data_IF_185775145376
#
_entry.id   IF_185775145376
#
_cell.length_a   1.000
_cell.length_b   1.000
_cell.length_c   1.000
_cell.angle_alpha   90.00
_cell.angle_beta   90.00
_cell.angle_gamma   90.00
#
_symmetry.space_group_name_H-M   'P 1'
#
loop_
_entity.id
_entity.type
_entity.pdbx_description
1 polymer ?
#
# COMPACT_ATOMS: atom_id res chain seq x y z
N UNK A 1 21.63 -3.75 -33.53
CA UNK A 1 20.96 -5.23 -32.85
C UNK A 1 21.80 -5.03 -31.50
N UNK A 2 21.10 -4.89 -30.37
CA UNK A 2 20.88 -4.76 -29.04
C UNK A 2 21.71 -6.51 -28.52
N UNK A 3 22.96 -6.54 -28.03
CA UNK A 3 23.64 -7.76 -27.63
C UNK A 3 22.49 -8.34 -25.79
N UNK A 4 22.38 -9.40 -26.30
CA UNK A 4 21.71 -10.18 -24.84
C UNK A 4 22.53 -10.02 -23.68
N UNK A 5 22.33 -9.30 -22.37
CA UNK A 5 23.05 -9.36 -21.10
C UNK A 5 23.23 -10.61 -21.05
N UNK A 6 24.99 -11.34 -20.77
CA UNK A 6 24.93 -12.72 -20.32
C UNK A 6 25.39 -12.77 -18.90
N UNK A 7 25.69 -11.27 -18.38
CA UNK A 7 26.32 -11.43 -16.73
C UNK A 7 26.28 -10.43 -16.47
N UNK A 8 25.53 -9.45 -15.07
CA UNK A 8 25.67 -8.22 -14.79
C UNK A 8 26.59 -8.14 -13.26
N UNK A 9 27.49 -7.66 -13.27
CA UNK A 9 28.22 -8.11 -11.72
C UNK A 9 27.86 -6.16 -11.25
N UNK A 10 27.53 -6.59 -10.03
CA UNK A 10 27.17 -5.47 -8.97
C UNK A 10 28.11 -4.68 -8.26
N UNK A 11 28.14 -3.49 -8.78
CA UNK A 11 29.59 -2.52 -8.42
C UNK A 11 29.34 -2.69 -6.67
N UNK A 12 30.57 -3.00 -6.11
CA UNK A 12 30.72 -2.94 -4.65
C UNK A 12 31.43 -1.40 -4.34
N UNK A 13 30.63 -0.70 -3.97
CA UNK A 13 31.71 1.13 -3.89
C UNK A 13 31.22 0.64 -2.22
N UNK A 14 32.59 1.31 -1.67
CA UNK A 14 33.05 1.77 -0.14
C UNK A 14 32.16 2.39 0.31
N UNK A 15 31.14 1.52 1.47
CA UNK A 15 29.94 2.42 1.96
C UNK A 15 28.14 1.77 1.06
N UNK A 16 28.40 1.49 0.09
CA UNK A 16 27.30 1.24 -0.68
C UNK A 16 26.73 -0.22 0.08
N UNK A 17 25.38 -0.05 -0.02
CA UNK A 17 24.63 -0.82 0.70
C UNK A 17 25.18 -2.43 -0.32
N UNK A 18 25.55 -3.53 0.30
CA UNK A 18 26.34 -4.87 0.41
C UNK A 18 25.60 -5.56 -1.46
N UNK A 19 25.99 -5.97 -1.77
CA UNK A 19 25.07 -7.22 -2.76
C UNK A 19 24.05 -8.07 -1.96
N UNK A 20 22.68 -7.71 -2.60
CA UNK A 20 21.67 -8.44 -1.53
C UNK A 20 20.83 -7.65 -0.22
N UNK A 21 21.64 -6.48 -0.25
CA UNK A 21 20.71 -5.17 0.37
C UNK A 21 19.77 -4.48 -0.21
N UNK A 22 19.28 -4.78 -1.64
CA UNK A 22 18.56 -4.08 -2.56
C UNK A 22 17.33 -5.15 -2.97
N UNK A 23 16.16 -4.93 -3.31
CA UNK A 23 15.54 -5.78 -4.29
C UNK A 23 16.15 -6.34 -5.59
N UNK A 24 16.62 -5.81 -6.06
CA UNK A 24 17.37 -6.17 -7.43
C UNK A 24 18.89 -7.00 -7.10
N UNK A 25 19.05 -6.42 -6.14
CA UNK A 25 20.66 -7.62 -5.76
C UNK A 25 20.48 -8.88 -5.46
N UNK A 26 19.19 -8.64 -4.63
CA UNK A 26 18.41 -9.80 -3.90
C UNK A 26 18.04 -11.08 -5.03
N UNK A 27 17.02 -10.61 -6.07
CA UNK A 27 16.95 -11.68 -6.23
C UNK A 27 17.48 -11.84 -8.40
N UNK A 28 18.19 -10.99 -8.45
CA UNK A 28 19.03 -10.80 -9.39
C UNK A 28 18.39 -10.82 -10.40
N UNK A 29 17.47 -9.08 -10.49
CA UNK A 29 16.85 -8.85 -11.52
C UNK A 29 17.43 -8.52 -12.73
N UNK A 30 18.02 -8.58 -13.38
CA UNK A 30 19.00 -7.79 -14.35
C UNK A 30 18.84 -9.25 -15.61
N UNK A 31 18.96 -8.64 -17.09
CA UNK A 31 19.16 -9.15 -17.93
C UNK A 31 17.99 -9.60 -18.26
N UNK A 32 17.79 -10.93 -18.52
CA UNK A 32 16.80 -11.93 -19.18
C UNK A 32 15.60 -12.18 -17.47
N UNK A 33 15.76 -11.53 -16.82
CA UNK A 33 14.90 -11.33 -15.38
C UNK A 33 14.54 -9.78 -15.03
N UNK A 34 14.52 -9.10 -16.02
CA UNK A 34 14.29 -7.47 -15.81
C UNK A 34 12.95 -7.23 -15.71
N UNK A 35 12.27 -8.32 -16.78
CA UNK A 35 10.74 -8.17 -16.97
C UNK A 35 10.01 -8.15 -15.94
N UNK A 36 10.74 -9.33 -14.91
CA UNK A 36 9.68 -9.87 -12.86
C UNK A 36 9.81 -8.30 -12.50
N UNK A 37 10.69 -7.43 -12.95
CA UNK A 37 10.94 -6.15 -11.87
C UNK A 37 9.84 -5.32 -12.30
N UNK A 38 9.61 -4.76 -13.92
CA UNK A 38 8.65 -4.65 -14.58
C UNK A 38 7.11 -4.55 -14.43
N UNK A 39 7.07 -6.15 -13.59
CA UNK A 39 5.93 -6.45 -13.40
C UNK A 39 5.41 -6.67 -12.50
N UNK A 40 5.98 -5.93 -11.28
CA UNK A 40 6.16 -5.45 -9.80
C UNK A 40 4.57 -4.53 -9.86
N UNK A 41 5.18 -3.36 -10.22
CA UNK A 41 3.80 -2.10 -9.87
C UNK A 41 2.70 -2.79 -10.91
N UNK A 42 2.71 -3.04 -11.93
CA UNK A 42 0.96 -3.63 -12.54
C UNK A 42 0.54 -4.56 -12.24
N UNK A 43 0.96 -5.61 -11.10
CA UNK A 43 0.67 -6.86 -10.15
C UNK A 43 -0.09 -6.12 -9.27
N UNK A 44 0.80 -4.95 -8.87
CA UNK A 44 0.05 -4.05 -7.57
C UNK A 44 -0.91 -3.36 -7.65
N UNK A 45 -1.16 -2.94 -8.80
CA UNK A 45 -2.51 -1.56 -9.46
C UNK A 45 -3.74 -2.88 -9.77
N UNK A 46 -3.40 -4.14 -10.13
CA UNK A 46 -4.56 -5.15 -10.60
C UNK A 46 -5.53 -5.58 -9.25
N UNK A 47 -4.21 -6.11 -8.03
CA UNK A 47 -4.66 -6.17 -7.10
C UNK A 47 -5.52 -5.03 -5.95
N UNK A 48 -5.15 -3.50 -6.75
CA UNK A 48 -6.09 -2.36 -6.27
C UNK A 48 -6.88 -2.51 -6.80
N UNK A 49 -7.32 -2.87 -7.90
CA UNK A 49 -8.67 -2.50 -9.28
C UNK A 49 -9.52 -3.72 -8.40
N UNK A 50 -8.91 -5.14 -8.20
CA UNK A 50 -9.72 -6.46 -7.37
C UNK A 50 -10.04 -5.74 -6.06
N UNK A 51 -9.35 -5.48 -5.24
CA UNK A 51 -9.08 -4.67 -3.86
C UNK A 51 -10.83 -3.31 -3.64
N UNK A 52 -10.62 -2.40 -5.04
CA UNK A 52 -11.88 -1.56 -4.85
C UNK A 52 -13.33 -2.56 -5.78
N UNK A 53 -13.53 -3.51 -6.64
CA UNK A 53 -14.49 -4.24 -6.81
C UNK A 53 -14.93 -4.81 -5.19
N UNK A 54 -13.99 -5.53 -4.61
CA UNK A 54 -14.30 -5.56 -3.08
C UNK A 54 -15.11 -4.76 -1.97
N UNK A 55 -14.65 -3.34 -2.38
CA UNK A 55 -14.79 -2.02 -1.60
C UNK A 55 -16.08 -1.52 -1.92
N UNK A 56 -16.90 -2.45 -3.00
CA UNK A 56 -18.39 -1.68 -3.10
C UNK A 56 -18.99 -2.40 -2.16
N UNK A 57 -18.26 -3.88 -1.67
CA UNK A 57 -19.66 -4.38 -0.52
C UNK A 57 -19.53 -3.14 0.61
N UNK A 58 -18.62 -2.48 0.51
CA UNK A 58 -18.86 -1.46 2.06
C UNK A 58 -20.14 -0.43 1.43
N UNK A 59 -21.09 -0.35 0.73
CA UNK A 59 -22.29 -0.26 0.34
C UNK A 59 -23.07 -0.72 1.07
N UNK A 60 -23.07 -2.42 1.60
CA UNK A 60 -23.96 -2.99 1.95
C UNK A 60 -23.72 -3.29 3.35
N UNK A 61 -22.51 -3.70 3.63
CA UNK A 61 -22.00 -4.19 5.13
C UNK A 61 -21.60 -3.25 5.90
N UNK A 62 -21.26 -1.73 5.47
CA UNK A 62 -21.04 -0.46 6.18
C UNK A 62 -19.76 -0.68 5.72
N UNK A 63 -19.21 1.29 5.47
CA UNK A 63 -17.67 1.38 4.76
C UNK A 63 -17.00 1.57 6.05
N UNK A 64 -17.24 2.09 7.08
CA UNK A 64 -15.90 1.56 8.12
C UNK A 64 -15.54 0.07 8.24
N UNK A 65 -16.74 -0.79 8.61
CA UNK A 65 -16.17 -2.40 8.36
C UNK A 65 -15.09 -2.97 7.54
N UNK A 66 -15.53 -2.62 6.20
CA UNK A 66 -14.76 -2.56 4.83
C UNK A 66 -13.48 -2.20 5.42
N UNK A 67 -13.40 -0.62 5.77
CA UNK A 67 -12.41 -0.12 6.19
C UNK A 67 -11.37 -0.78 6.65
N UNK A 68 -11.86 -1.28 8.17
CA UNK A 68 -10.90 -1.40 8.95
C UNK A 68 -10.82 -3.36 8.43
N UNK A 69 -11.34 -4.05 7.71
CA UNK A 69 -11.31 -5.36 6.88
C UNK A 69 -9.76 -4.90 6.03
N UNK A 70 -10.14 -4.09 5.52
CA UNK A 70 -8.88 -3.79 4.68
C UNK A 70 -7.61 -3.36 5.20
N UNK A 71 -7.96 -2.45 6.47
CA UNK A 71 -6.66 -2.26 7.33
C UNK A 71 -5.64 -3.25 7.93
N UNK A 72 -6.72 -4.74 8.44
CA UNK A 72 -6.00 -5.46 9.12
C UNK A 72 -5.79 -6.34 7.62
N UNK A 73 -6.00 -6.63 6.68
CA UNK A 73 -5.77 -6.70 5.84
C UNK A 73 -3.96 -6.16 5.06
N UNK A 74 -4.06 -5.37 5.16
CA UNK A 74 -2.75 -4.67 4.90
C UNK A 74 -1.67 -4.24 5.83
N UNK A 75 -2.41 -4.48 7.62
CA UNK A 75 -1.29 -4.54 8.40
C UNK A 75 -0.54 -6.19 8.44
N UNK A 76 -1.07 -6.90 7.69
CA UNK A 76 -1.22 -8.57 8.00
C UNK A 76 -0.14 -8.86 6.49
N UNK A 77 -0.70 -7.84 5.12
CA UNK A 77 0.22 -8.23 3.94
C UNK A 77 1.44 -6.90 3.46
N UNK A 78 1.53 -6.22 4.56
CA UNK A 78 2.98 -5.52 4.45
C UNK A 78 4.22 -5.69 4.94
N UNK A 79 4.16 -7.10 5.75
CA UNK A 79 5.66 -7.73 5.90
C UNK A 79 6.05 -8.91 4.95
N UNK A 80 4.80 -9.11 4.60
CA UNK A 80 4.87 -10.59 3.57
C UNK A 80 6.22 -10.01 2.61
N UNK A 81 6.37 -9.41 1.71
CA UNK A 81 7.03 -9.01 0.64
C UNK A 81 8.83 -9.20 1.54
N UNK A 82 8.76 -8.84 2.57
CA UNK A 82 9.72 -8.74 3.37
C UNK A 82 10.63 -10.35 3.63
N UNK A 83 9.28 -11.09 3.91
CA UNK A 83 9.42 -12.83 4.14
C UNK A 83 9.31 -13.83 2.82
N UNK A 84 9.31 -12.84 1.85
CA UNK A 84 9.45 -13.69 0.73
C UNK A 84 11.26 -14.31 0.01
N UNK A 85 11.25 -15.57 0.11
CA UNK A 85 12.18 -16.19 -0.47
C UNK A 85 12.51 -15.89 -2.01
N UNK A 86 11.34 -16.03 -2.89
CA UNK A 86 11.65 -16.05 -4.08
C UNK A 86 10.62 -14.99 -4.70
N UNK A 87 11.10 -14.88 -6.40
CA UNK A 87 10.06 -13.65 -6.55
C UNK A 87 8.63 -14.26 -7.43
N UNK A 88 8.55 -15.37 -7.13
CA UNK A 88 6.65 -16.06 -7.28
C UNK A 88 6.39 -15.45 -6.13
N UNK A 89 6.64 -15.32 -4.55
CA UNK A 89 6.07 -15.03 -3.48
C UNK A 89 6.10 -13.38 -3.24
N UNK A 90 7.38 -13.02 -3.86
CA UNK A 90 7.38 -11.77 -4.14
C UNK A 90 6.06 -10.97 -4.96
N UNK A 91 5.77 -11.93 -5.85
CA UNK A 91 4.99 -11.02 -6.87
C UNK A 91 3.41 -11.39 -6.01
N UNK A 92 2.87 -12.65 -5.37
CA UNK A 92 2.06 -13.09 -4.72
C UNK A 92 1.58 -12.08 -3.56
N UNK A 93 2.71 -11.47 -2.58
CA UNK A 93 2.80 -10.57 -1.62
C UNK A 93 2.44 -9.54 -2.08
N UNK A 94 2.78 -9.42 -3.57
CA UNK A 94 2.50 -7.31 -4.01
C UNK A 94 0.93 -7.37 -4.66
N UNK A 95 0.52 -8.70 -5.24
CA UNK A 95 -0.93 -8.93 -5.37
C UNK A 95 -2.01 -8.31 -3.98
N UNK A 96 -1.50 -9.21 -3.13
CA UNK A 96 -2.13 -9.13 -1.82
C UNK A 96 -2.57 -7.92 -1.01
N UNK A 97 -1.11 -6.94 -1.03
CA UNK A 97 -0.74 -5.56 -0.64
C UNK A 97 -1.66 -4.50 -1.39
N UNK A 98 -1.55 -4.59 -3.13
CA UNK A 98 -2.37 -4.44 -3.59
C UNK A 98 -3.72 -4.30 -3.53
N UNK A 99 -4.80 -5.54 -3.23
CA UNK A 99 -5.96 -5.77 -2.64
C UNK A 99 -6.38 -4.84 -0.98
N UNK A 100 -5.47 -4.41 -0.44
CA UNK A 100 -5.10 -4.22 0.74
C UNK A 100 -4.67 -2.62 0.49
N UNK A 101 -4.66 -1.96 -0.40
CA UNK A 101 -4.38 -0.59 -0.89
C UNK A 101 -5.79 0.20 -1.31
N UNK A 102 -6.49 -0.96 -1.64
CA UNK A 102 -8.26 -0.07 -1.42
C UNK A 102 -8.50 0.37 -0.72
N UNK A 103 -8.32 0.00 0.88
CA UNK A 103 -8.17 0.94 1.93
C UNK A 103 -8.69 2.15 1.73
N UNK A 104 -6.98 2.55 0.57
CA UNK A 104 -6.80 4.49 0.68
C UNK A 104 -7.68 5.49 0.29
N UNK A 105 -8.16 4.73 -0.63
CA UNK A 105 -9.89 5.14 -1.55
C UNK A 105 -11.04 4.66 -0.75
N UNK A 106 -11.55 3.78 0.00
CA UNK A 106 -12.50 3.54 0.63
C UNK A 106 -12.36 5.00 1.82
N UNK A 107 -11.14 5.23 2.81
CA UNK A 107 -11.60 5.77 3.36
C UNK A 107 -10.84 7.30 3.14
N UNK A 108 -10.78 7.84 1.92
CA UNK A 108 -10.77 9.42 1.65
C UNK A 108 -12.43 9.58 0.72
N UNK A 109 -12.71 8.60 0.66
CA UNK A 109 -14.33 8.81 0.08
C UNK A 109 -15.13 8.79 1.32
N UNK A 110 -14.73 7.96 2.47
CA UNK A 110 -15.86 8.38 3.95
C UNK A 110 -15.31 9.64 4.43
N UNK A 111 -13.89 10.29 4.43
CA UNK A 111 -13.86 11.17 4.97
C UNK A 111 -14.41 12.29 4.16
N UNK A 112 -14.61 12.16 2.60
CA UNK A 112 -15.02 13.54 1.74
C UNK A 112 -16.93 13.37 1.96
N UNK A 113 -17.39 12.22 2.45
CA UNK A 113 -18.62 11.97 3.00
C UNK A 113 -18.96 12.61 4.04
N UNK A 114 -18.04 12.69 5.29
CA UNK A 114 -18.04 13.42 6.78
C UNK A 114 -17.74 14.99 6.21
N UNK A 115 -17.14 15.58 5.13
CA UNK A 115 -16.84 16.82 5.05
C UNK A 115 -17.35 17.61 4.29
N UNK A 116 -18.12 19.14 4.61
CA UNK A 116 -18.65 20.05 3.84
C UNK A 116 -18.06 19.98 2.50
N UNK A 117 -18.86 20.14 1.25
CA UNK A 117 -18.38 20.50 0.11
C UNK A 117 -17.38 21.11 -0.47
N UNK A 118 -17.04 22.08 0.16
CA UNK A 118 -16.19 23.75 0.31
C UNK A 118 -14.84 22.98 0.74
N UNK A 119 -14.67 21.92 1.25
CA UNK A 119 -13.69 21.57 2.02
C UNK A 119 -12.86 20.31 1.22
N UNK A 120 -13.61 19.34 0.34
CA UNK A 120 -13.31 17.93 -0.34
C UNK A 120 -12.27 18.09 -1.02
N UNK A 121 -12.34 19.15 -1.78
CA UNK A 121 -10.53 19.11 -2.66
C UNK A 121 -9.19 19.51 -2.08
N UNK A 122 -9.73 20.41 -0.83
CA UNK A 122 -8.89 20.66 -0.38
C UNK A 122 -7.94 19.32 0.71
N UNK A 123 -8.86 18.76 1.02
CA UNK A 123 -9.10 17.50 1.93
C UNK A 123 -8.13 16.18 0.85
N UNK A 124 -8.76 16.00 -0.51
CA UNK A 124 -8.13 14.97 -1.08
C UNK A 124 -6.45 15.46 -1.45
N UNK A 125 -6.66 16.79 -1.69
CA UNK A 125 -5.15 16.75 -2.15
C UNK A 125 -4.20 16.77 -0.60
N UNK A 126 -4.62 17.37 0.18
CA UNK A 126 -3.87 16.51 1.45
C UNK A 126 -3.27 15.40 1.80
N UNK A 127 -4.53 14.60 1.55
CA UNK A 127 -4.25 13.21 0.98
C UNK A 127 -3.03 12.62 0.53
N UNK A 128 -3.58 13.63 -0.65
CA UNK A 128 -2.20 12.76 -1.87
C UNK A 128 -0.88 13.30 -1.17
N UNK A 129 -0.68 14.69 -0.85
CA UNK A 129 0.51 15.01 -0.24
C UNK A 129 1.26 14.18 0.87
N UNK A 130 0.28 13.77 1.61
CA UNK A 130 0.68 12.66 2.63
C UNK A 130 1.00 11.73 2.34
N UNK A 131 0.59 11.05 0.78
CA UNK A 131 1.07 9.85 0.11
C UNK A 131 2.52 10.07 -0.61
N UNK A 132 2.64 11.34 -1.24
CA UNK A 132 3.97 11.86 -1.47
C UNK A 132 4.92 12.24 -0.42
N UNK A 133 4.37 12.52 0.37
CA UNK A 133 6.09 12.85 2.00
C UNK A 133 5.86 11.41 2.60
N UNK A 134 5.04 10.29 2.66
CA UNK A 134 5.10 8.93 2.90
C UNK A 134 6.24 8.33 1.80
N UNK A 135 6.12 8.10 1.00
CA UNK A 135 7.07 7.67 -0.31
C UNK A 135 8.34 8.38 -0.32
N UNK A 136 8.79 9.31 0.23
CA UNK A 136 9.81 10.36 0.08
C UNK A 136 10.44 9.78 1.39
N UNK A 137 9.84 9.53 2.71
CA UNK A 137 10.22 9.15 3.69
C UNK A 137 10.81 7.44 3.99
N UNK A 138 9.76 6.66 3.28
CA UNK A 138 10.38 5.04 2.66
C UNK A 138 11.55 5.27 1.85
N UNK A 139 12.05 6.24 0.97
CA UNK A 139 13.41 6.00 0.35
C UNK A 139 14.28 6.94 1.74
N UNK A 140 14.05 7.43 2.36
CA UNK A 140 14.76 7.67 2.89
C UNK A 140 15.63 6.85 4.06
N UNK A 141 14.06 6.39 4.77
CA UNK A 141 14.60 5.46 5.71
C UNK A 141 15.45 4.24 5.32
N UNK A 142 14.99 3.80 3.89
CA UNK A 142 16.20 2.50 3.23
C UNK A 142 17.42 3.25 3.23
N UNK A 143 17.53 4.40 3.07
CA UNK A 143 18.99 5.03 3.17
C UNK A 143 19.67 4.99 4.29
N UNK A 144 18.97 4.94 5.41
CA UNK A 144 19.52 4.97 6.84
C UNK A 144 20.14 3.72 6.70
N UNK A 145 18.95 2.84 6.82
CA UNK A 145 18.59 1.42 7.49
C UNK A 145 19.61 0.75 6.83
N UNK A 146 19.51 0.58 5.31
CA UNK A 146 20.22 -0.04 4.31
C UNK A 146 19.92 -1.58 3.82
N UNK A 147 18.55 -1.74 4.62
CA UNK A 147 17.92 -2.97 4.23
C UNK A 147 16.60 -2.32 3.58
N UNK A 148 15.75 -2.62 2.87
CA UNK A 148 14.34 -2.63 2.06
C UNK A 148 13.07 -3.17 2.76
N UNK A 149 13.80 -4.40 3.58
CA UNK A 149 12.93 -5.62 4.12
C UNK A 149 12.70 -4.58 5.64
N UNK A 150 13.64 -4.42 6.44
CA UNK A 150 13.45 -3.07 7.38
C UNK A 150 12.48 -2.66 7.65
N UNK A 151 12.29 -2.33 6.11
CA UNK A 151 11.08 -0.96 6.24
C UNK A 151 9.86 -1.31 5.68
N UNK A 152 9.88 -2.76 5.08
CA UNK A 152 8.23 -3.74 5.17
C UNK A 152 7.87 -3.51 6.52
N UNK A 153 8.45 -3.61 7.48
CA UNK A 153 8.11 -3.88 8.94
C UNK A 153 7.94 -2.34 9.97
N UNK A 154 8.96 -1.91 9.63
CA UNK A 154 8.66 -0.23 10.05
C UNK A 154 7.38 0.40 9.60
N UNK A 155 6.61 -0.19 7.98
CA UNK A 155 5.16 0.23 8.14
C UNK A 155 4.33 -0.35 8.77
N UNK A 156 4.39 -1.08 9.83
CA UNK A 156 3.11 -1.67 10.75
C UNK A 156 2.83 -0.80 11.96
N UNK A 157 3.78 -0.06 11.98
CA UNK A 157 3.86 1.01 12.98
C UNK A 157 2.67 2.51 12.61
N UNK A 158 2.80 2.75 11.47
CA UNK A 158 1.69 3.78 10.89
C UNK A 158 0.41 2.91 10.54
N UNK A 159 0.11 1.46 10.04
CA UNK A 159 -0.74 0.49 9.96
C UNK A 159 -1.20 1.06 11.20
N UNK A 160 -0.51 0.56 12.68
CA UNK A 160 -1.53 0.56 14.01
C UNK A 160 -2.47 1.69 14.29
N UNK A 161 -1.50 2.84 14.32
CA UNK A 161 -2.32 4.16 14.43
C UNK A 161 -3.09 4.18 13.53
N UNK A 162 -3.07 4.13 11.96
CA UNK A 162 -4.24 4.18 11.03
C UNK A 162 -5.15 3.67 11.61
N UNK A 163 -5.09 1.89 11.81
CA UNK A 163 -6.64 1.20 12.88
C UNK A 163 -7.27 2.04 13.96
N UNK A 164 -6.02 2.59 14.56
CA UNK A 164 -6.47 2.88 16.03
C UNK A 164 -7.58 4.25 15.74
N UNK A 165 -7.19 5.13 14.53
CA UNK A 165 -8.03 6.18 13.95
C UNK A 165 -9.62 5.82 13.44
N UNK A 166 -9.00 4.79 12.75
CA UNK A 166 -10.30 4.03 11.91
C UNK A 166 -11.37 4.06 12.92
N UNK A 167 -10.45 3.27 14.11
CA UNK A 167 -11.91 3.44 14.89
C UNK A 167 -12.79 4.35 15.85
N UNK A 168 -11.92 5.18 15.57
CA UNK A 168 -12.88 6.58 16.25
C UNK A 168 -13.70 7.10 15.28
N UNK A 169 -13.35 7.06 14.47
CA UNK A 169 -14.10 7.47 12.95
C UNK A 169 -15.50 7.06 12.98
N UNK A 170 -16.38 7.58 12.96
CA UNK A 170 -18.37 7.21 12.48
C UNK A 170 -18.15 7.14 11.56
N UNK A 171 -19.44 6.05 11.02
CA UNK A 171 -20.27 5.66 9.97
C UNK A 171 -20.32 6.61 9.04
N UNK A 172 -20.50 6.65 7.65
CA UNK A 172 -20.71 7.26 6.69
C UNK A 172 -22.19 7.42 7.13
N UNK A 173 -22.60 8.70 7.67
CA UNK A 173 -24.08 9.29 7.73
C UNK A 173 -24.90 8.96 6.55
N UNK A 174 -24.58 9.18 5.51
CA UNK A 174 -25.54 8.28 4.06
C UNK A 174 -25.78 6.98 4.27
N UNK A 175 -24.67 6.28 4.76
CA UNK A 175 -24.99 4.83 4.64
C UNK A 175 -26.08 4.61 5.88
N UNK A 176 -26.01 5.63 7.42
CA UNK A 176 -26.65 5.33 7.99
C UNK A 176 -28.26 5.73 7.28
N UNK A 177 -28.37 6.91 6.69
CA UNK A 177 -29.87 7.38 6.43
C UNK A 177 -30.43 6.59 5.81
N UNK A 178 -29.58 5.29 4.81
CA UNK A 178 -30.11 4.93 4.11
C UNK A 178 -30.48 3.58 4.85
N UNK A 179 -29.97 3.13 6.32
CA UNK A 179 -30.53 2.00 6.63
C UNK A 179 -31.45 2.50 7.84
N UNK A 180 -32.45 3.69 7.59
CA UNK A 180 -32.93 4.13 8.89
C UNK A 180 -32.62 4.29 9.92
N UNK A 181 -30.89 4.38 10.21
CA UNK A 181 -30.38 4.91 11.25
C UNK A 181 -30.47 6.09 11.61
N UNK A 182 -31.58 7.31 11.57
CA UNK A 182 -31.25 8.68 11.72
C UNK A 182 -30.65 8.92 12.70
N UNK A 183 -31.02 8.63 13.81
CA UNK A 183 -30.82 8.83 15.29
C UNK A 183 -29.00 9.14 15.14
N UNK A 184 -28.24 8.38 14.50
CA UNK A 184 -26.60 7.97 15.03
C UNK A 184 -26.31 8.63 13.25
N UNK A 185 -26.85 9.64 12.50
CA UNK A 185 -26.43 10.46 11.45
C UNK A 185 -26.39 11.62 12.13
N UNK A 186 -26.40 12.48 12.80
CA UNK A 186 -26.34 13.46 13.47
C UNK A 186 -25.48 13.84 14.17
#
# INVERSE_FOLDING_TARGET
GTRACSSFVYPVEPGAPLSGSNLVSRYDLVCDRAYLRDLLPPVYFTGTAVGMVFGTLGDRLGRKTIILCFLLLDAVSSPLPALAPNMALQLASRFVKGISSAVYYQSLLLVEELTAERYRSLLGNLFWLFWCAGYMTSGALVAVIGDWRSVQFATLAPCLVYIAIAWAVPESPRWLVLRGRQAEAV
#
